data_IF_725825068830
#
_entry.id   IF_725825068830
#
_cell.length_a   1.000
_cell.length_b   1.000
_cell.length_c   1.000
_cell.angle_alpha   90.00
_cell.angle_beta   90.00
_cell.angle_gamma   90.00
#
_symmetry.space_group_name_H-M   'P 1'
#
loop_
_entity.id
_entity.type
_entity.pdbx_description
1 polymer ?
#
# COMPACT_ATOMS: atom_id res chain seq x y z
N UNK A 1 16.27 27.42 -11.43
CA UNK A 1 17.39 26.60 -12.25
C UNK A 1 18.58 27.38 -12.47
N UNK A 2 18.14 28.68 -11.37
CA UNK A 2 19.52 29.52 -12.12
C UNK A 2 20.51 29.68 -11.66
N UNK A 3 22.15 30.35 -12.25
CA UNK A 3 22.69 31.09 -11.34
C UNK A 3 22.09 32.31 -10.65
N UNK A 4 22.43 32.97 -9.41
CA UNK A 4 22.27 33.97 -8.92
C UNK A 4 22.38 34.96 -9.76
N UNK A 5 23.36 34.92 -10.64
CA UNK A 5 23.32 35.89 -12.05
C UNK A 5 22.28 36.34 -12.85
N UNK A 6 21.81 35.22 -13.25
CA UNK A 6 19.86 35.00 -13.56
C UNK A 6 19.18 35.82 -13.01
N UNK A 7 19.14 36.39 -11.36
CA UNK A 7 18.46 37.35 -11.08
C UNK A 7 18.53 38.99 -11.21
N UNK A 8 19.79 38.80 -11.58
CA UNK A 8 20.21 40.52 -12.27
C UNK A 8 19.08 41.04 -12.85
N UNK A 9 18.71 40.07 -13.83
CA UNK A 9 17.60 40.45 -15.41
C UNK A 9 16.53 40.15 -14.72
N UNK A 10 15.54 39.79 -14.10
CA UNK A 10 14.29 39.52 -13.61
C UNK A 10 13.96 40.82 -13.07
N UNK A 11 12.89 41.71 -13.61
CA UNK A 11 12.31 43.04 -13.27
C UNK A 11 12.06 42.85 -12.09
N UNK A 12 11.08 42.25 -11.51
CA UNK A 12 10.93 41.94 -10.24
C UNK A 12 10.22 40.89 -9.92
N UNK A 13 10.88 39.74 -8.77
CA UNK A 13 10.30 38.79 -8.38
C UNK A 13 10.08 38.90 -7.03
N UNK A 14 9.60 40.41 -6.50
CA UNK A 14 9.04 40.77 -5.04
C UNK A 14 7.94 40.05 -4.57
N UNK A 15 7.34 39.52 -5.96
CA UNK A 15 5.25 39.20 -5.57
C UNK A 15 6.04 37.45 -5.50
N UNK A 16 6.79 36.57 -5.60
CA UNK A 16 6.83 35.76 -5.44
C UNK A 16 6.88 35.29 -4.16
N UNK A 17 6.57 34.54 -3.30
CA UNK A 17 6.44 33.46 -1.99
C UNK A 17 7.79 32.78 -1.62
N UNK A 18 8.37 32.62 -2.78
CA UNK A 18 9.88 32.02 -2.41
C UNK A 18 10.24 31.56 -4.36
N UNK A 19 12.13 32.02 -3.92
CA UNK A 19 12.56 31.40 -4.90
C UNK A 19 14.12 30.94 -4.62
N UNK A 20 14.16 29.62 -5.34
CA UNK A 20 15.09 28.97 -5.37
C UNK A 20 15.93 28.50 -6.41
N UNK A 21 17.23 28.68 -5.74
CA UNK A 21 18.59 29.10 -6.71
C UNK A 21 19.10 27.85 -6.78
N UNK A 22 18.99 27.56 -7.44
CA UNK A 22 20.23 25.53 -7.54
C UNK A 22 21.51 25.70 -8.32
N UNK A 23 22.21 27.13 -8.54
CA UNK A 23 23.35 27.18 -9.23
C UNK A 23 23.87 26.36 -10.78
N UNK A 24 23.17 25.06 -10.78
CA UNK A 24 23.63 24.54 -11.92
C UNK A 24 22.43 23.65 -13.05
N UNK A 25 22.35 22.95 -13.49
CA UNK A 25 21.48 22.37 -14.10
C UNK A 25 21.94 21.26 -14.42
N UNK A 26 22.56 20.80 -13.89
CA UNK A 26 22.87 19.19 -13.42
C UNK A 26 21.75 18.22 -13.55
N UNK A 27 21.69 17.15 -13.32
CA UNK A 27 20.73 15.77 -13.29
C UNK A 27 20.48 15.94 -11.53
N UNK A 28 21.74 15.59 -11.20
CA UNK A 28 21.88 15.79 -9.26
C UNK A 28 21.17 17.04 -9.02
N UNK A 29 21.85 18.54 -9.60
CA UNK A 29 20.60 19.74 -9.41
C UNK A 29 19.19 19.69 -8.94
N UNK A 30 18.95 19.25 -10.01
CA UNK A 30 17.26 19.19 -9.93
C UNK A 30 16.72 18.07 -9.45
N UNK A 31 17.53 16.76 -9.05
CA UNK A 31 16.73 15.85 -7.94
C UNK A 31 16.75 16.54 -6.23
N UNK A 32 18.04 17.43 -6.66
CA UNK A 32 18.13 17.93 -4.98
C UNK A 32 16.86 18.83 -4.96
N UNK A 33 17.07 19.80 -6.00
CA UNK A 33 15.98 20.93 -6.14
C UNK A 33 14.85 20.08 -6.03
N UNK A 34 14.30 19.33 -6.84
CA UNK A 34 12.84 18.54 -6.74
C UNK A 34 12.77 17.95 -4.69
N UNK A 35 13.69 17.44 -4.59
CA UNK A 35 13.58 17.01 -3.12
C UNK A 35 13.35 18.01 -1.70
N UNK A 36 14.25 19.26 -2.08
CA UNK A 36 14.32 20.60 -1.47
C UNK A 36 12.83 21.33 -1.53
N UNK A 37 12.36 21.29 -2.87
CA UNK A 37 10.56 21.62 -3.11
C UNK A 37 9.46 20.93 -2.01
N UNK A 38 10.14 19.52 -2.08
CA UNK A 38 9.07 19.04 -1.59
C UNK A 38 9.32 18.82 -0.13
N UNK A 39 9.99 19.18 0.27
CA UNK A 39 10.80 19.47 1.73
C UNK A 39 11.44 17.80 2.40
N UNK A 40 12.01 16.91 1.12
CA UNK A 40 12.35 15.77 1.49
C UNK A 40 13.88 16.35 2.20
N UNK A 41 14.48 17.61 2.12
CA UNK A 41 15.49 17.94 1.98
C UNK A 41 14.89 19.63 3.13
N UNK A 42 16.04 19.97 3.55
CA UNK A 42 16.64 21.22 4.28
C UNK A 42 17.49 21.95 3.32
N UNK A 43 16.67 23.41 3.34
CA UNK A 43 17.20 24.49 2.74
C UNK A 43 17.96 25.50 3.57
N UNK A 44 19.24 25.33 3.34
CA UNK A 44 20.08 26.23 4.29
C UNK A 44 21.50 27.10 3.83
N UNK A 45 21.34 27.19 1.82
CA UNK A 45 21.88 27.86 1.49
C UNK A 45 21.76 29.42 1.44
N UNK A 46 22.99 30.26 1.21
CA UNK A 46 23.04 31.44 1.46
C UNK A 46 23.59 32.00 -0.08
N UNK A 47 23.13 32.86 -0.50
CA UNK A 47 23.72 33.86 -1.68
C UNK A 47 24.87 33.95 -1.29
N UNK A 48 26.08 33.84 -2.06
CA UNK A 48 26.84 34.04 -2.08
C UNK A 48 27.42 35.52 -2.82
N UNK A 49 26.59 36.16 -3.21
CA UNK A 49 26.63 37.39 -3.94
C UNK A 49 25.65 37.95 -3.69
N UNK A 50 25.27 39.55 -3.70
CA UNK A 50 24.42 40.75 -4.02
C UNK A 50 23.52 40.29 -5.01
N UNK A 51 22.32 40.44 -4.67
CA UNK A 51 21.65 40.86 -6.18
C UNK A 51 21.09 41.82 -6.03
N UNK A 52 21.59 43.19 -7.08
CA UNK A 52 21.18 45.08 -6.49
C UNK A 52 20.87 44.79 -4.96
N UNK A 53 19.80 45.87 -5.28
CA UNK A 53 19.93 46.47 -3.59
C UNK A 53 19.21 45.63 -3.18
N UNK A 54 18.56 44.87 -3.73
CA UNK A 54 16.85 43.68 -3.06
C UNK A 54 17.46 42.24 -2.22
N UNK A 55 18.23 41.89 -2.61
CA UNK A 55 19.06 40.87 -1.35
C UNK A 55 20.58 40.73 -1.59
N UNK A 56 20.70 41.18 -0.64
CA UNK A 56 22.52 41.25 -0.21
C UNK A 56 22.92 40.03 0.12
N UNK A 57 24.18 39.76 0.07
CA UNK A 57 25.15 38.55 0.11
C UNK A 57 24.83 38.06 1.66
N UNK A 58 24.90 37.21 1.60
CA UNK A 58 24.13 35.91 2.80
C UNK A 58 22.95 35.74 3.06
N UNK A 59 21.71 36.37 2.20
CA UNK A 59 20.70 36.49 2.07
C UNK A 59 20.16 34.81 2.07
N UNK A 60 19.09 34.33 3.02
CA UNK A 60 18.32 32.94 2.34
C UNK A 60 17.51 32.81 3.32
N UNK A 61 16.84 31.73 2.93
CA UNK A 61 15.26 31.16 4.02
C UNK A 61 16.13 29.67 4.26
N UNK A 62 15.90 29.40 5.74
CA UNK A 62 16.42 28.52 6.19
C UNK A 62 15.03 27.50 6.28
N UNK A 63 15.01 26.39 5.65
CA UNK A 63 13.63 25.76 6.04
C UNK A 63 13.86 24.21 6.94
N UNK A 64 13.36 23.59 7.59
CA UNK A 64 13.58 21.63 8.08
C UNK A 64 12.99 20.76 7.41
N UNK A 65 13.42 20.15 7.40
CA UNK A 65 13.07 18.62 6.45
C UNK A 65 11.97 17.93 7.21
N UNK A 66 10.58 17.95 6.07
CA UNK A 66 9.35 17.64 6.30
C UNK A 66 9.21 16.14 6.30
N UNK A 67 10.82 15.39 6.68
CA UNK A 67 10.71 13.90 6.76
C UNK A 67 9.94 13.23 6.21
N UNK A 68 10.03 13.91 4.26
CA UNK A 68 9.86 12.46 3.58
C UNK A 68 10.75 11.30 3.11
N UNK A 69 10.81 10.51 2.59
CA UNK A 69 12.15 9.64 2.17
C UNK A 69 12.74 10.75 1.08
N UNK A 70 13.91 10.83 1.49
CA UNK A 70 15.00 11.10 0.62
C UNK A 70 15.81 10.06 -0.48
N UNK A 71 16.46 10.66 -1.26
CA UNK A 71 17.32 10.06 -2.66
C UNK A 71 18.28 10.60 -2.69
N UNK A 72 19.64 9.48 -2.51
CA UNK A 72 20.80 9.84 -2.07
C UNK A 72 21.89 8.18 -2.52
N UNK A 73 23.34 8.63 -2.74
CA UNK A 73 23.62 7.23 -2.65
C UNK A 73 23.80 6.50 -1.90
N UNK A 74 24.69 5.24 -1.61
CA UNK A 74 24.26 4.44 -0.44
C UNK A 74 25.22 4.95 0.38
N UNK A 75 26.59 5.42 0.17
CA UNK A 75 27.33 5.78 1.19
C UNK A 75 27.18 7.16 2.02
N UNK A 76 26.18 7.87 1.50
CA UNK A 76 25.64 8.85 2.65
C UNK A 76 24.78 8.44 3.77
N UNK A 77 24.86 7.14 3.54
CA UNK A 77 24.01 6.59 4.53
C UNK A 77 24.66 5.28 5.33
N UNK A 78 25.73 5.22 4.93
CA UNK A 78 27.09 4.18 5.38
C UNK A 78 26.70 2.55 5.16
N UNK A 79 26.47 2.93 4.01
CA UNK A 79 26.18 1.57 2.89
C UNK A 79 27.19 1.79 1.86
N UNK A 80 27.38 0.74 1.34
CA UNK A 80 28.44 0.85 0.14
C UNK A 80 27.74 0.26 -1.08
N UNK A 81 27.60 0.70 -2.39
CA UNK A 81 27.26 0.71 -3.54
C UNK A 81 27.42 -0.43 -4.10
N UNK A 82 29.45 -0.98 -3.90
CA UNK A 82 29.88 -1.84 -4.00
C UNK A 82 28.58 -3.05 -3.88
N UNK A 83 28.34 -3.60 -2.33
CA UNK A 83 27.62 -4.15 -1.88
C UNK A 83 26.02 -4.76 -2.67
N UNK A 84 25.52 -3.31 -2.78
CA UNK A 84 24.22 -3.36 -2.78
C UNK A 84 24.20 -3.48 -4.74
N UNK A 85 25.20 -3.44 -5.17
CA UNK A 85 25.30 -3.82 -6.96
C UNK A 85 24.80 -5.39 -7.14
N UNK A 86 25.17 -6.10 -5.32
CA UNK A 86 25.20 -7.77 -5.35
C UNK A 86 23.36 -8.04 -5.66
N UNK A 87 22.83 -7.33 -5.20
CA UNK A 87 21.11 -6.74 -5.67
C UNK A 87 20.85 -7.59 -7.50
N UNK A 88 21.31 -6.58 -8.09
CA UNK A 88 21.71 -6.82 -9.61
C UNK A 88 21.99 -8.07 -9.99
N UNK A 89 22.89 -9.55 -9.58
CA UNK A 89 23.24 -10.59 -9.48
C UNK A 89 22.43 -11.35 -8.70
N UNK A 90 21.65 -11.05 -7.93
CA UNK A 90 20.63 -12.31 -7.45
C UNK A 90 19.04 -11.55 -7.99
N UNK A 91 18.66 -10.62 -8.58
CA UNK A 91 17.83 -10.39 -9.65
C UNK A 91 17.62 -11.31 -10.82
N UNK A 92 19.16 -11.53 -11.18
CA UNK A 92 19.53 -11.79 -12.27
C UNK A 92 19.24 -13.28 -12.36
N UNK A 93 19.71 -13.79 -10.86
CA UNK A 93 19.16 -15.02 -10.79
C UNK A 93 17.89 -16.21 -10.82
N UNK A 94 17.31 -14.45 -10.08
CA UNK A 94 15.37 -14.79 -9.95
C UNK A 94 14.93 -14.82 -11.71
N UNK A 95 15.43 -14.02 -12.41
CA UNK A 95 14.87 -13.82 -13.70
C UNK A 95 15.55 -15.06 -14.90
N UNK A 96 16.42 -16.06 -14.74
CA UNK A 96 17.47 -17.05 -15.64
C UNK A 96 16.48 -18.05 -14.76
N UNK A 97 16.15 -18.72 -13.45
CA UNK A 97 16.08 -19.60 -12.66
C UNK A 97 14.35 -19.42 -12.81
N UNK A 98 13.51 -18.75 -13.77
CA UNK A 98 11.79 -18.43 -13.83
C UNK A 98 11.54 -18.27 -13.11
N UNK A 99 11.83 -18.05 -11.92
CA UNK A 99 11.46 -17.85 -10.51
C UNK A 99 9.87 -16.44 -10.57
N UNK A 100 10.12 -15.75 -11.47
CA UNK A 100 9.65 -14.52 -11.21
C UNK A 100 9.74 -13.53 -12.65
N UNK A 101 8.87 -13.32 -13.76
CA UNK A 101 9.12 -12.77 -15.30
C UNK A 101 9.88 -11.11 -14.65
N UNK A 102 9.71 -10.73 -13.77
CA UNK A 102 9.96 -9.71 -13.69
C UNK A 102 9.88 -9.42 -12.19
N UNK A 103 10.64 -8.25 -11.56
CA UNK A 103 10.59 -7.44 -10.12
C UNK A 103 11.39 -6.09 -9.94
N UNK A 104 10.40 -5.51 -8.68
CA UNK A 104 11.14 -4.48 -8.55
C UNK A 104 11.82 -4.80 -7.22
N UNK A 105 13.34 -3.61 -6.86
CA UNK A 105 13.53 -3.78 -5.44
C UNK A 105 13.91 -2.34 -5.27
N UNK A 106 14.10 -1.99 -4.21
CA UNK A 106 14.09 -0.81 -3.43
C UNK A 106 14.61 -1.42 -1.71
N UNK A 107 15.70 -0.55 -1.05
CA UNK A 107 16.38 -0.05 -0.28
C UNK A 107 16.67 0.97 -0.06
N UNK A 108 15.90 1.46 1.73
CA UNK A 108 16.07 2.71 1.96
C UNK A 108 16.57 2.18 3.51
N UNK A 109 17.28 3.61 3.61
CA UNK A 109 17.95 3.42 5.38
C UNK A 109 18.16 4.67 6.10
N UNK A 110 17.30 5.14 6.91
CA UNK A 110 17.49 6.33 7.84
C UNK A 110 16.88 6.99 7.07
N UNK A 111 15.90 6.89 6.71
CA UNK A 111 14.60 7.74 5.83
C UNK A 111 15.18 8.02 4.15
N UNK A 112 16.37 7.59 3.33
CA UNK A 112 16.83 8.05 2.39
C UNK A 112 16.78 6.31 1.44
N UNK A 113 16.08 6.54 0.19
CA UNK A 113 16.03 5.70 -0.46
C UNK A 113 17.75 5.91 -1.49
N UNK A 114 18.33 4.47 -1.15
CA UNK A 114 20.00 4.40 -1.46
C UNK A 114 19.90 3.34 -2.98
N UNK A 115 18.51 2.61 -2.72
CA UNK A 115 18.58 1.74 -4.33
C UNK A 115 17.47 1.35 -4.53
N UNK A 116 16.85 1.65 -6.09
CA UNK A 116 15.61 1.54 -6.39
C UNK A 116 15.71 0.66 -8.09
N UNK A 117 15.60 -0.51 -8.32
CA UNK A 117 15.53 -1.12 -9.39
C UNK A 117 14.48 -1.45 -9.80
N UNK A 118 13.79 -1.65 -11.20
CA UNK A 118 13.13 -2.95 -11.83
C UNK A 118 14.24 -3.64 -12.67
N UNK A 119 13.46 -5.13 -13.01
CA UNK A 119 14.48 -6.22 -13.82
C UNK A 119 13.42 -6.85 -14.35
N UNK A 120 13.37 -7.33 -15.56
CA UNK A 120 12.81 -8.24 -16.35
C UNK A 120 11.39 -7.67 -16.72
N UNK A 121 10.61 -8.21 -16.96
CA UNK A 121 9.84 -8.22 -18.15
C UNK A 121 8.26 -8.39 -17.26
N UNK A 122 6.84 -7.79 -17.42
CA UNK A 122 5.39 -8.20 -16.84
C UNK A 122 5.25 -9.66 -16.85
N UNK A 123 5.77 -10.35 -18.47
CA UNK A 123 5.56 -11.65 -18.02
C UNK A 123 6.77 -12.38 -19.20
N UNK A 124 6.63 -13.92 -18.99
CA UNK A 124 7.33 -14.58 -19.93
C UNK A 124 7.54 -14.26 -21.40
N UNK A 125 6.75 -14.02 -21.94
CA UNK A 125 6.48 -13.64 -23.43
C UNK A 125 7.53 -12.11 -23.55
N UNK A 126 8.14 -11.22 -22.84
CA UNK A 126 9.58 -10.73 -22.50
C UNK A 126 8.72 -9.26 -23.68
N UNK A 127 7.45 -8.84 -23.56
CA UNK A 127 7.24 -7.40 -24.44
C UNK A 127 7.24 -6.39 -23.86
N UNK A 128 6.84 -6.44 -22.32
CA UNK A 128 6.91 -5.09 -21.61
C UNK A 128 7.47 -5.30 -20.51
N UNK A 129 9.33 -4.06 -20.65
CA UNK A 129 9.62 -4.07 -19.43
C UNK A 129 9.20 -3.73 -18.15
N UNK A 130 9.44 -4.13 -16.70
CA UNK A 130 9.15 -3.95 -15.84
C UNK A 130 9.68 -2.34 -15.46
N UNK A 131 8.96 -1.23 -14.96
CA UNK A 131 9.75 -0.08 -14.75
C UNK A 131 9.26 -0.02 -13.02
N UNK A 132 10.04 1.50 -12.45
CA UNK A 132 9.94 1.56 -11.18
C UNK A 132 8.58 2.39 -10.90
N UNK A 133 7.74 2.70 -11.94
CA UNK A 133 6.49 3.07 -11.58
C UNK A 133 5.32 2.17 -11.90
N UNK A 134 5.11 1.11 -12.05
CA UNK A 134 4.67 -0.06 -12.75
C UNK A 134 3.76 -0.69 -11.16
N UNK A 135 2.60 -0.90 -11.01
CA UNK A 135 1.79 -1.40 -9.70
C UNK A 135 1.98 -3.01 -9.87
N UNK A 136 2.06 -3.51 -8.62
CA UNK A 136 1.89 -4.80 -8.93
C UNK A 136 0.73 -4.87 -7.71
N UNK A 137 0.11 -6.61 -7.82
CA UNK A 137 -0.93 -6.92 -6.38
C UNK A 137 0.24 -6.90 -5.64
N UNK A 138 0.00 -6.37 -4.66
CA UNK A 138 0.75 -7.00 -3.13
C UNK A 138 -0.08 -7.75 -1.89
N UNK A 139 -0.78 -8.13 -2.42
CA UNK A 139 -1.42 -9.81 -1.51
C UNK A 139 -1.63 -8.76 -0.44
N UNK A 140 -1.04 -9.54 0.39
CA UNK A 140 -1.03 -9.59 1.96
C UNK A 140 -0.72 -8.58 2.88
N UNK A 141 -0.03 -7.94 1.78
CA UNK A 141 0.54 -6.50 2.32
C UNK A 141 -0.38 -5.55 2.17
N UNK A 142 -1.66 -5.79 2.25
CA UNK A 142 -2.65 -5.07 1.92
C UNK A 142 -3.29 -4.98 3.50
N UNK A 143 -2.84 -5.80 4.27
CA UNK A 143 -3.33 -5.72 5.64
C UNK A 143 -2.80 -4.88 6.74
N UNK A 144 -1.26 -4.35 6.29
CA UNK A 144 -0.44 -3.71 6.94
C UNK A 144 -0.54 -2.25 5.88
N UNK A 145 -0.13 -2.31 4.51
CA UNK A 145 -1.09 -1.18 3.69
C UNK A 145 -2.29 -0.50 4.04
N UNK A 146 -3.34 -1.21 3.93
CA UNK A 146 -4.90 -0.59 3.94
C UNK A 146 -5.71 -0.91 5.67
N UNK A 147 -5.88 -1.54 6.11
CA UNK A 147 -6.94 -2.28 7.14
C UNK A 147 -5.70 -1.52 8.60
N UNK A 148 -4.64 -1.99 8.47
CA UNK A 148 -3.65 -1.28 9.94
C UNK A 148 -3.80 -0.19 10.20
N UNK A 149 -3.49 0.83 9.15
CA UNK A 149 -3.77 2.11 9.35
C UNK A 149 -4.90 2.61 9.37
N UNK A 150 -5.55 2.09 9.40
CA UNK A 150 -7.53 2.74 9.59
C UNK A 150 -7.43 2.30 10.99
N UNK A 151 -7.59 0.87 11.00
CA UNK A 151 -7.57 0.27 12.71
C UNK A 151 -6.83 1.31 13.62
N UNK A 152 -5.78 1.79 13.50
CA UNK A 152 -4.70 2.88 13.97
C UNK A 152 -5.84 3.92 14.33
N UNK A 153 -6.00 4.86 13.25
CA UNK A 153 -7.20 5.89 13.15
C UNK A 153 -8.41 5.42 13.79
N UNK A 154 -8.76 4.49 13.85
CA UNK A 154 -10.23 4.32 14.43
C UNK A 154 -9.94 3.90 15.99
N UNK A 155 -8.81 3.55 16.41
CA UNK A 155 -8.50 3.72 17.47
C UNK A 155 -8.64 4.99 18.47
N UNK A 156 -7.81 6.09 17.98
CA UNK A 156 -7.86 7.42 18.16
C UNK A 156 -9.44 7.82 18.04
N UNK A 157 -9.52 7.79 16.87
CA UNK A 157 -11.19 8.60 16.91
C UNK A 157 -12.24 7.96 17.85
N UNK A 158 -11.53 6.81 18.54
CA UNK A 158 -12.39 6.12 19.67
C UNK A 158 -13.83 5.41 18.91
N UNK A 159 -13.91 4.67 17.82
CA UNK A 159 -14.45 4.09 16.94
C UNK A 159 -14.00 2.76 16.66
N UNK A 160 -13.11 2.03 16.70
CA UNK A 160 -13.13 0.90 16.89
C UNK A 160 -11.44 0.52 17.48
N UNK A 161 -11.58 -0.07 19.41
CA UNK A 161 -10.62 -0.23 20.26
C UNK A 161 -9.63 -1.60 20.18
N UNK A 162 -8.87 -1.84 20.21
CA UNK A 162 -7.82 -3.03 20.48
C UNK A 162 -8.95 -3.83 21.32
N UNK A 163 -9.44 -3.77 22.02
CA UNK A 163 -9.71 -4.31 23.47
C UNK A 163 -11.32 -4.55 23.15
N UNK A 164 -11.99 -3.84 22.04
CA UNK A 164 -13.37 -4.01 21.29
C UNK A 164 -13.70 -5.52 20.48
N UNK A 165 -14.68 -6.15 20.88
CA UNK A 165 -14.85 -7.82 20.46
C UNK A 165 -15.73 -7.87 19.39
N UNK A 166 -15.40 -8.91 18.46
CA UNK A 166 -15.75 -8.55 17.12
C UNK A 166 -17.66 -8.38 17.12
N UNK A 167 -18.52 -8.39 18.10
CA UNK A 167 -19.38 -8.40 18.34
C UNK A 167 -20.08 -6.84 18.04
N UNK A 168 -19.23 -5.96 18.99
CA UNK A 168 -19.04 -4.93 19.32
C UNK A 168 -19.05 -3.83 17.95
N UNK A 169 -18.05 -4.93 17.42
CA UNK A 169 -17.49 -4.00 15.95
C UNK A 169 -18.26 -4.25 14.71
N UNK A 170 -19.10 -6.01 14.34
CA UNK A 170 -19.72 -5.96 13.53
C UNK A 170 -21.06 -7.26 14.10
N UNK A 171 -21.85 -6.51 14.38
CA UNK A 171 -23.08 -6.87 14.85
C UNK A 171 -23.92 -8.22 14.73
N UNK A 172 -23.27 -8.61 13.44
CA UNK A 172 -24.06 -10.16 12.64
C UNK A 172 -22.87 -11.13 13.04
N UNK A 173 -22.14 -10.90 13.69
CA UNK A 173 -21.59 -11.90 14.53
C UNK A 173 -21.46 -12.17 16.49
N UNK A 174 -22.80 -11.39 16.73
CA UNK A 174 -24.10 -11.95 17.84
C UNK A 174 -23.94 -13.25 18.27
N UNK A 175 -23.81 -13.90 19.19
CA UNK A 175 -24.26 -15.20 19.39
C UNK A 175 -23.16 -16.39 18.51
N UNK A 176 -22.28 -15.98 17.81
CA UNK A 176 -21.58 -16.70 17.24
C UNK A 176 -20.21 -17.03 17.85
N UNK A 177 -19.55 -18.41 17.62
CA UNK A 177 -18.61 -18.92 18.58
C UNK A 177 -16.97 -17.69 18.60
N UNK A 178 -17.32 -16.47 17.72
CA UNK A 178 -16.08 -15.27 17.29
C UNK A 178 -16.94 -14.19 18.36
N UNK A 179 -17.88 -14.39 18.32
CA UNK A 179 -18.42 -12.72 18.94
C UNK A 179 -17.56 -11.88 20.18
N UNK A 180 -16.94 -13.29 21.07
CA UNK A 180 -16.15 -12.31 22.13
C UNK A 180 -14.62 -12.01 21.79
N UNK A 181 -13.94 -12.69 20.62
CA UNK A 181 -12.85 -12.72 19.86
C UNK A 181 -12.28 -10.65 19.83
N UNK A 182 -11.55 -10.22 20.40
CA UNK A 182 -11.08 -8.88 20.11
C UNK A 182 -10.02 -8.82 19.02
N UNK A 183 -10.41 -7.65 18.37
CA UNK A 183 -9.59 -6.48 17.64
C UNK A 183 -7.58 -7.14 17.74
N UNK A 184 -7.65 -7.08 19.35
CA UNK A 184 -5.76 -7.35 19.30
C UNK A 184 -5.67 -8.87 18.41
N UNK A 185 -6.51 -10.03 19.36
CA UNK A 185 -6.25 -11.37 18.88
C UNK A 185 -6.65 -11.54 17.82
N UNK A 186 -7.07 -10.99 16.90
CA UNK A 186 -7.00 -11.15 15.14
C UNK A 186 -5.85 -9.90 14.72
N UNK A 187 -5.34 -9.37 14.94
CA UNK A 187 -4.55 -8.55 14.45
C UNK A 187 -2.76 -9.22 15.36
N UNK A 188 -3.47 -10.03 16.40
CA UNK A 188 -1.42 -10.78 16.85
C UNK A 188 -2.35 -12.28 15.90
N UNK A 189 -3.15 -12.26 15.18
CA UNK A 189 -3.48 -14.02 14.71
C UNK A 189 -3.43 -15.00 15.95
N UNK A 190 -3.71 -14.64 16.73
CA UNK A 190 -4.81 -15.67 18.38
C UNK A 190 -6.12 -16.04 18.09
N UNK A 191 -6.94 -15.11 17.49
CA UNK A 191 -8.21 -14.86 18.18
C UNK A 191 -8.81 -17.15 17.25
N UNK A 192 -8.09 -17.66 17.11
CA UNK A 192 -8.30 -19.47 16.64
C UNK A 192 -9.34 -19.38 15.44
N UNK A 193 -9.09 -18.31 14.82
CA UNK A 193 -9.53 -18.24 13.55
C UNK A 193 -9.00 -19.11 12.50
N UNK A 194 -9.72 -19.71 11.60
CA UNK A 194 -9.47 -20.58 10.10
C UNK A 194 -8.48 -19.92 9.24
N UNK A 195 -7.42 -20.15 8.80
CA UNK A 195 -6.47 -19.30 7.92
C UNK A 195 -7.28 -19.05 7.15
N UNK A 196 -8.18 -19.88 6.45
CA UNK A 196 -8.87 -19.12 5.16
C UNK A 196 -10.29 -20.06 5.07
N UNK A 197 -11.28 -19.44 4.31
CA UNK A 197 -12.33 -20.42 3.00
C UNK A 197 -12.46 -20.12 1.78
N UNK A 198 -12.25 -21.09 1.73
CA UNK A 198 -12.67 -21.11 -0.22
C UNK A 198 -13.52 -21.00 -0.97
N UNK A 199 -14.57 -19.92 -0.35
CA UNK A 199 -15.65 -19.45 -0.81
C UNK A 199 -15.97 -19.34 -2.74
N UNK A 200 -15.00 -19.57 -3.39
CA UNK A 200 -15.00 -19.51 -4.76
C UNK A 200 -15.64 -20.85 -5.33
N UNK A 201 -14.81 -22.34 -4.25
CA UNK A 201 -15.43 -23.69 -4.97
C UNK A 201 -16.48 -23.89 -4.34
N UNK A 202 -17.29 -23.44 -3.44
CA UNK A 202 -18.69 -23.21 -3.34
C UNK A 202 -19.81 -22.51 -4.61
N UNK A 203 -18.82 -22.22 -5.10
CA UNK A 203 -19.84 -21.26 -5.97
C UNK A 203 -19.50 -22.36 -7.40
N UNK A 204 -18.93 -23.02 -7.24
CA UNK A 204 -18.35 -24.13 -9.06
C UNK A 204 -19.17 -25.34 -8.53
N UNK A 205 -18.82 -25.78 -9.70
CA UNK A 205 -19.63 -27.33 -10.02
C UNK A 205 -18.36 -28.70 -9.45
N UNK A 206 -18.79 -29.45 -8.50
CA UNK A 206 -17.81 -30.11 -7.39
C UNK A 206 -17.11 -30.84 -8.88
N UNK A 207 -17.81 -31.86 -9.49
CA UNK A 207 -17.08 -32.53 -10.68
C UNK A 207 -16.36 -31.74 -11.26
N UNK A 208 -16.32 -30.90 -12.03
CA UNK A 208 -16.18 -29.95 -13.51
C UNK A 208 -15.28 -29.23 -13.04
N UNK A 209 -15.46 -28.69 -11.73
CA UNK A 209 -14.79 -27.33 -11.74
C UNK A 209 -15.02 -25.75 -12.17
N UNK A 210 -16.37 -26.23 -12.41
CA UNK A 210 -16.83 -24.70 -13.77
C UNK A 210 -17.52 -24.39 -12.53
N UNK A 211 -17.58 -22.75 -13.59
CA UNK A 211 -18.47 -21.74 -12.22
C UNK A 211 -19.86 -21.87 -12.31
N UNK A 212 -20.35 -21.98 -11.50
CA UNK A 212 -22.31 -22.07 -11.93
C UNK A 212 -22.98 -21.24 -12.08
N UNK A 213 -23.72 -21.01 -13.04
CA UNK A 213 -24.38 -19.97 -13.70
C UNK A 213 -25.29 -19.36 -12.94
N UNK A 214 -25.82 -20.11 -11.72
CA UNK A 214 -26.69 -19.70 -10.81
C UNK A 214 -25.77 -18.28 -10.04
N UNK A 215 -24.37 -18.25 -9.73
CA UNK A 215 -23.57 -17.24 -9.39
C UNK A 215 -23.01 -16.15 -10.06
N UNK A 216 -22.83 -16.15 -11.65
CA UNK A 216 -21.77 -15.80 -12.55
C UNK A 216 -22.85 -15.58 -13.56
N UNK A 217 -22.90 -14.21 -14.16
CA UNK A 217 -22.46 -14.05 -15.58
C UNK A 217 -21.57 -13.30 -16.29
N UNK A 218 -21.49 -12.96 -17.77
CA UNK A 218 -20.20 -12.83 -18.40
C UNK A 218 -20.64 -11.04 -18.12
N UNK A 219 -21.35 -10.74 -18.25
CA UNK A 219 -22.32 -9.27 -18.33
C UNK A 219 -22.76 -8.73 -17.38
N UNK A 220 -22.81 -7.40 -16.76
CA UNK A 220 -22.98 -7.00 -15.45
C UNK A 220 -24.51 -6.80 -15.52
N UNK A 221 -25.73 -7.28 -14.64
CA UNK A 221 -26.90 -6.86 -14.82
C UNK A 221 -27.07 -6.29 -13.42
N UNK A 222 -28.80 -6.23 -13.32
CA UNK A 222 -28.82 -5.93 -11.56
C UNK A 222 -28.85 -6.58 -10.66
N UNK A 223 -28.74 -7.96 -10.93
CA UNK A 223 -28.50 -9.05 -9.55
C UNK A 223 -26.84 -9.42 -9.55
N UNK A 224 -26.15 -9.38 -10.79
CA UNK A 224 -24.75 -9.44 -10.86
C UNK A 224 -24.00 -8.74 -11.05
N UNK A 225 -23.32 -7.81 -9.93
CA UNK A 225 -22.97 -6.54 -9.99
C UNK A 225 -21.21 -6.53 -9.58
N UNK A 226 -20.79 -7.47 -8.92
CA UNK A 226 -19.39 -7.76 -8.48
C UNK A 226 -18.43 -7.78 -9.65
N UNK A 227 -17.78 -7.28 -9.99
CA UNK A 227 -17.18 -7.76 -10.90
C UNK A 227 -15.81 -8.53 -10.46
N UNK A 228 -15.18 -9.75 -10.70
CA UNK A 228 -14.59 -10.54 -9.72
C UNK A 228 -13.36 -11.02 -11.06
N UNK A 229 -13.58 -10.52 -12.07
CA UNK A 229 -12.40 -10.42 -13.39
C UNK A 229 -13.40 -10.03 -14.69
N UNK A 230 -12.21 -10.20 -15.66
CA UNK A 230 -12.44 -9.72 -16.94
C UNK A 230 -14.08 -10.67 -17.30
N UNK A 231 -15.25 -9.89 -17.97
CA UNK A 231 -15.96 -10.82 -18.47
C UNK A 231 -16.86 -11.93 -17.53
N UNK A 232 -16.34 -11.56 -16.12
CA UNK A 232 -16.93 -12.30 -14.68
C UNK A 232 -17.61 -11.67 -13.89
N UNK A 233 -18.95 -11.85 -13.66
CA UNK A 233 -19.95 -11.20 -12.62
C UNK A 233 -20.44 -11.57 -11.85
N UNK A 234 -20.33 -11.79 -10.74
CA UNK A 234 -20.96 -12.26 -9.17
C UNK A 234 -21.92 -11.87 -8.78
N UNK A 235 -23.03 -12.64 -8.59
CA UNK A 235 -24.51 -11.88 -7.96
C UNK A 235 -24.03 -11.58 -6.50
N UNK A 236 -24.53 -10.37 -6.40
CA UNK A 236 -24.28 -9.38 -5.52
C UNK A 236 -24.90 -9.59 -3.90
N UNK A 237 -25.98 -10.69 -4.14
CA UNK A 237 -26.20 -11.22 -2.73
C UNK A 237 -25.09 -12.33 -1.67
N UNK A 238 -24.00 -12.96 -2.94
CA UNK A 238 -22.98 -13.68 -2.07
C UNK A 238 -22.29 -12.94 -1.43
N UNK A 239 -22.32 -11.50 -1.32
CA UNK A 239 -21.55 -10.86 -0.07
C UNK A 239 -21.65 -11.08 1.21
N UNK A 240 -23.08 -11.44 1.27
CA UNK A 240 -23.90 -11.84 2.43
C UNK A 240 -23.33 -13.47 2.98
N UNK A 241 -23.39 -13.98 1.89
CA UNK A 241 -23.17 -15.50 2.15
C UNK A 241 -21.45 -15.66 2.58
N UNK A 242 -20.34 -14.88 2.12
CA UNK A 242 -18.92 -14.99 2.54
C UNK A 242 -19.27 -14.50 3.73
N UNK A 243 -20.08 -13.32 4.89
CA UNK A 243 -19.63 -13.06 5.75
C UNK A 243 -20.59 -14.26 6.41
N UNK A 244 -21.38 -14.83 6.31
CA UNK A 244 -22.24 -16.05 7.13
C UNK A 244 -21.17 -17.12 7.24
N UNK A 245 -20.71 -17.43 6.17
CA UNK A 245 -19.42 -18.79 6.41
C UNK A 245 -18.40 -18.29 7.13
N UNK A 246 -18.28 -17.20 7.38
CA UNK A 246 -17.15 -17.10 8.19
C UNK A 246 -17.74 -17.15 9.64
N UNK A 247 -18.70 -15.95 9.93
CA UNK A 247 -19.26 -16.35 11.40
C UNK A 247 -19.54 -17.74 11.47
N UNK A 248 -20.01 -18.71 10.60
CA UNK A 248 -20.42 -20.49 10.98
C UNK A 248 -19.50 -20.94 11.13
N UNK A 249 -18.32 -20.85 10.66
CA UNK A 249 -17.30 -21.33 11.03
C UNK A 249 -17.07 -21.68 12.37
N UNK A 250 -16.04 -23.04 12.08
CA UNK A 250 -15.73 -23.78 13.47
C UNK A 250 -14.55 -22.60 14.29
N UNK A 251 -14.13 -22.28 15.34
CA UNK A 251 -12.89 -22.02 15.30
C UNK A 251 -11.98 -23.06 15.68
N UNK A 252 -10.37 -22.89 15.34
CA UNK A 252 -9.58 -23.77 15.96
C UNK A 252 -9.85 -24.43 17.35
N UNK A 253 -9.69 -25.89 17.45
CA UNK A 253 -9.34 -26.40 18.87
C UNK A 253 -8.35 -25.64 19.61
N UNK A 254 -7.00 -26.01 18.99
CA UNK A 254 -5.66 -25.88 19.75
C UNK A 254 -5.35 -23.85 19.44
N UNK A 255 -5.46 -23.26 20.74
CA UNK A 255 -5.01 -21.95 21.01
C UNK A 255 -3.76 -21.66 20.38
N UNK A 256 -3.25 -20.46 20.08
CA UNK A 256 -1.83 -20.30 19.91
C UNK A 256 -1.86 -19.27 18.22
N UNK A 257 -0.66 -19.21 17.28
CA UNK A 257 -0.35 -18.42 16.90
C UNK A 257 -0.97 -19.24 15.50
N UNK A 258 -2.05 -18.86 14.68
CA UNK A 258 -1.92 -19.24 13.04
C UNK A 258 -2.32 -18.40 12.61
N UNK A 259 -1.78 -17.77 11.54
CA UNK A 259 -1.95 -16.62 10.25
C UNK A 259 -3.42 -17.18 9.72
N UNK A 260 -4.26 -15.89 9.64
CA UNK A 260 -5.52 -15.68 9.44
C UNK A 260 -5.93 -14.52 8.55
N UNK A 261 -6.68 -14.84 7.06
CA UNK A 261 -7.30 -13.55 6.15
C UNK A 261 -8.37 -13.32 7.40
N UNK A 262 -9.27 -14.45 7.83
CA UNK A 262 -10.62 -14.01 8.12
C UNK A 262 -11.15 -12.57 8.70
N UNK A 263 -9.93 -12.69 9.90
CA UNK A 263 -10.29 -11.40 10.56
C UNK A 263 -10.08 -9.73 9.91
N UNK A 264 -9.16 -9.97 8.77
CA UNK A 264 -9.37 -9.17 7.94
C UNK A 264 -10.55 -8.59 7.12
N UNK A 265 -11.51 -9.67 6.58
CA UNK A 265 -12.44 -9.60 6.25
C UNK A 265 -13.50 -8.88 7.11
N UNK A 266 -13.61 -9.41 8.29
CA UNK A 266 -14.38 -8.38 9.69
C UNK A 266 -13.96 -7.03 10.14
N UNK A 267 -12.95 -6.94 9.75
CA UNK A 267 -12.09 -5.53 9.91
C UNK A 267 -12.90 -4.37 8.83
N UNK A 268 -12.90 -5.03 7.35
CA UNK A 268 -13.36 -4.33 6.58
C UNK A 268 -14.49 -3.93 6.77
N UNK A 269 -15.51 -4.68 6.77
CA UNK A 269 -16.85 -4.70 7.39
C UNK A 269 -17.08 -3.09 8.47
N UNK A 270 -16.51 -3.62 9.90
CA UNK A 270 -16.47 -2.87 11.15
C UNK A 270 -16.34 -1.36 10.38
N UNK A 271 -14.97 -1.32 9.56
CA UNK A 271 -14.32 0.20 9.09
C UNK A 271 -15.15 0.97 8.07
N UNK A 272 -15.61 -0.17 7.08
CA UNK A 272 -16.83 0.36 6.21
C UNK A 272 -18.01 1.46 6.95
N UNK A 273 -18.54 0.21 7.85
CA UNK A 273 -19.98 0.51 8.93
C UNK A 273 -19.44 2.25 9.77
N UNK A 274 -18.27 2.16 9.98
CA UNK A 274 -18.06 2.99 11.11
C UNK A 274 -17.56 4.62 10.43
N UNK A 275 -17.33 4.37 9.13
CA UNK A 275 -16.81 5.49 8.34
C UNK A 275 -17.55 5.74 7.29
N UNK A 276 -18.89 4.77 7.36
CA UNK A 276 -19.40 5.10 6.13
C UNK A 276 -19.19 5.63 5.11
N UNK A 277 -17.93 4.60 4.11
CA UNK A 277 -17.60 5.02 3.19
C UNK A 277 -16.77 3.49 2.78
N UNK A 278 -16.45 3.16 1.65
CA UNK A 278 -16.12 2.18 1.32
C UNK A 278 -14.05 2.47 1.61
N UNK A 279 -13.82 1.23 1.80
CA UNK A 279 -12.36 1.09 2.25
C UNK A 279 -11.51 1.44 1.61
N UNK A 280 -11.66 1.28 -0.01
CA UNK A 280 -10.46 1.55 -0.81
C UNK A 280 -10.65 3.07 -0.84
N UNK A 281 -11.86 3.42 -0.50
CA UNK A 281 -12.07 5.45 -0.28
C UNK A 281 -11.41 5.91 0.90
N UNK A 282 -12.17 5.06 1.96
CA UNK A 282 -11.11 5.52 3.17
C UNK A 282 -9.80 5.74 3.20
N UNK A 283 -8.71 4.54 2.54
CA UNK A 283 -7.14 4.94 2.60
C UNK A 283 -6.83 5.47 1.74
N UNK A 284 -7.11 5.86 0.74
CA UNK A 284 -7.26 6.86 -0.53
C UNK A 284 -7.42 8.53 -0.10
N UNK A 285 -7.99 8.58 1.03
CA UNK A 285 -8.61 10.05 1.74
C UNK A 285 -7.89 10.12 2.49
N UNK A 286 -7.67 9.25 3.31
CA UNK A 286 -6.92 9.32 5.03
C UNK A 286 -5.32 9.43 5.01
N UNK A 287 -4.70 8.49 3.60
CA UNK A 287 -3.50 7.98 3.56
C UNK A 287 -2.70 8.13 2.07
N UNK A 288 -3.21 7.59 1.27
CA UNK A 288 -2.72 7.22 -0.28
C UNK A 288 -2.16 9.02 -0.55
N UNK A 289 -3.29 9.97 -1.03
CA UNK A 289 -3.48 10.98 -1.31
C UNK A 289 -2.39 11.92 -0.21
N UNK A 290 -2.58 11.80 0.86
CA UNK A 290 -2.12 12.99 1.79
C UNK A 290 -0.09 12.70 1.56
N UNK A 291 -0.06 11.62 1.43
CA UNK A 291 1.23 10.67 1.70
C UNK A 291 2.29 10.84 -0.16
N UNK A 292 1.06 11.45 -0.86
CA UNK A 292 1.60 11.43 -1.87
C UNK A 292 2.00 9.71 -2.75
N UNK A 293 1.29 8.96 -2.32
CA UNK A 293 1.21 7.33 -2.77
C UNK A 293 0.88 7.54 -3.61
N UNK A 294 0.92 8.24 -5.15
CA UNK A 294 -0.12 8.06 -6.49
C UNK A 294 -0.10 6.67 -7.09
N UNK A 295 0.38 5.77 -6.74
CA UNK A 295 1.15 4.60 -7.45
C UNK A 295 0.61 3.78 -6.21
N UNK A 296 -0.45 3.56 -5.41
CA UNK A 296 -1.11 3.19 -4.75
C UNK A 296 -2.63 3.20 -4.56
N UNK A 297 -3.19 1.80 -5.02
CA UNK A 297 -4.57 1.79 -4.98
C UNK A 297 -5.05 0.55 -4.96
N UNK A 298 -6.49 0.15 -4.53
CA UNK A 298 -7.43 -0.90 -5.18
C UNK A 298 -7.51 -0.37 -6.32
N UNK A 299 -8.10 -1.72 -7.12
CA UNK A 299 -9.05 -1.52 -8.23
C UNK A 299 -8.29 -0.52 -9.58
N UNK A 300 -7.23 -1.00 -9.57
CA UNK A 300 -5.82 -0.05 -10.35
C UNK A 300 -6.54 -0.05 -11.58
N UNK A 301 -7.45 -0.63 -12.60
CA UNK A 301 -7.86 -0.56 -14.02
C UNK A 301 -8.79 0.60 -13.97
N UNK A 302 -9.09 1.78 -12.47
CA UNK A 302 -9.81 2.62 -12.22
C UNK A 302 -8.98 4.24 -12.86
N UNK A 303 -7.75 3.99 -12.18
CA UNK A 303 -6.90 5.02 -11.67
C UNK A 303 -5.60 4.65 -12.72
N UNK A 304 -5.22 3.46 -13.39
CA UNK A 304 -3.92 3.48 -13.73
C UNK A 304 -3.89 2.69 -15.08
N UNK A 305 -2.90 3.08 -16.32
CA UNK A 305 -3.23 2.54 -17.59
C UNK A 305 -2.67 1.02 -17.31
N UNK A 306 -3.59 0.27 -18.02
CA UNK A 306 -3.26 -1.77 -17.97
C UNK A 306 -2.31 -2.10 -18.19
N UNK A 307 -1.13 -0.68 -19.11
CA UNK A 307 0.49 -1.34 -19.14
C UNK A 307 1.25 -0.93 -18.50
N UNK A 308 0.67 0.04 -17.40
CA UNK A 308 1.80 -0.27 -15.78
C UNK A 308 1.27 -0.76 -14.78
N UNK A 309 0.51 -1.94 -15.28
CA UNK A 309 0.10 -2.73 -13.83
C UNK A 309 0.56 -4.03 -14.58
N UNK A 310 1.07 -4.78 -13.79
CA UNK A 310 1.80 -6.18 -13.86
C UNK A 310 0.85 -7.28 -13.63
N UNK A 311 0.67 -8.11 -14.87
CA UNK A 311 -0.22 -9.14 -14.95
C UNK A 311 0.12 -9.94 -13.24
N UNK A 312 -1.14 -10.27 -12.47
CA UNK A 312 -1.36 -11.41 -10.46
C UNK A 312 -0.72 -12.37 -11.34
N UNK A 313 -1.33 -13.27 -12.27
CA UNK A 313 -1.57 -14.69 -12.65
C UNK A 313 -2.05 -15.21 -13.68
N UNK A 314 -1.91 -16.40 -14.19
CA UNK A 314 -3.20 -16.71 -15.14
C UNK A 314 -3.64 -17.90 -14.12
N UNK A 315 -5.21 -17.57 -13.80
CA UNK A 315 -5.58 -18.19 -13.42
C UNK A 315 -6.64 -19.39 -13.99
N UNK A 316 -5.88 -20.59 -13.76
CA UNK A 316 -6.61 -22.03 -14.41
C UNK A 316 -7.72 -22.80 -13.65
N UNK A 317 -8.04 -21.94 -11.89
CA UNK A 317 -8.92 -22.94 -11.19
C UNK A 317 -10.24 -22.36 -11.26
N UNK A 318 -10.25 -21.00 -11.01
CA UNK A 318 -11.49 -20.52 -10.70
C UNK A 318 -12.26 -18.89 -12.30
N UNK A 319 -11.55 -18.59 -12.65
CA UNK A 319 -11.26 -17.04 -13.54
C UNK A 319 -11.06 -17.53 -14.99
N UNK A 320 -10.28 -18.37 -15.10
CA UNK A 320 -9.63 -19.04 -16.42
C UNK A 320 -9.30 -18.14 -17.18
N UNK A 321 -8.41 -16.98 -16.75
CA UNK A 321 -8.05 -15.58 -17.39
C UNK A 321 -6.77 -15.74 -17.30
N UNK A 322 -5.88 -14.67 -17.61
CA UNK A 322 -4.73 -13.84 -17.17
C UNK A 322 -5.23 -12.73 -16.56
N UNK A 323 -4.91 -13.18 -15.12
CA UNK A 323 -5.54 -11.78 -14.13
C UNK A 323 -4.56 -10.40 -14.29
N UNK A 324 -5.23 -9.28 -15.30
CA UNK A 324 -4.74 -7.88 -15.31
C UNK A 324 -5.45 -6.79 -14.92
N UNK A 325 -4.95 -6.43 -13.92
CA UNK A 325 -5.59 -4.98 -12.97
C UNK A 325 -6.65 -5.81 -12.28
N UNK A 326 -6.79 -7.46 -12.09
CA UNK A 326 -7.60 -7.50 -11.21
C UNK A 326 -7.30 -8.57 -9.96
N UNK A 327 -7.26 -8.54 -8.86
CA UNK A 327 -6.80 -8.97 -7.49
C UNK A 327 -6.59 -10.53 -7.29
N UNK A 328 -5.16 -11.34 -7.59
CA UNK A 328 -4.94 -12.73 -7.25
C UNK A 328 -5.79 -13.32 -6.41
N UNK A 329 -5.93 -12.94 -4.56
CA UNK A 329 -6.75 -13.39 -4.18
C UNK A 329 -8.27 -13.63 -4.46
N UNK A 330 -8.91 -14.77 -4.40
CA UNK A 330 -9.88 -14.99 -4.84
C UNK A 330 -11.37 -14.80 -3.87
N UNK A 331 -11.07 -14.44 -2.65
CA UNK A 331 -12.19 -13.75 -1.57
C UNK A 331 -12.02 -12.63 -2.02
N UNK A 332 -11.32 -11.97 -1.82
CA UNK A 332 -10.93 -10.11 -2.26
C UNK A 332 -11.56 -10.19 -3.70
N UNK A 333 -11.16 -10.84 -4.37
CA UNK A 333 -12.22 -10.56 -5.92
C UNK A 333 -13.72 -10.52 -5.92
N UNK A 334 -14.26 -11.80 -5.03
CA UNK A 334 -15.24 -12.11 -4.61
C UNK A 334 -16.08 -10.93 -4.01
N UNK A 335 -15.21 -9.87 -2.89
CA UNK A 335 -15.73 -9.00 -2.72
C UNK A 335 -15.36 -7.64 -3.66
N UNK A 336 -15.56 -8.03 -4.79
CA UNK A 336 -15.56 -6.97 -6.26
C UNK A 336 -14.20 -6.17 -5.98
N UNK A 337 -13.14 -6.61 -5.82
CA UNK A 337 -11.33 -6.84 -5.96
C UNK A 337 -10.78 -5.58 -4.54
N UNK A 338 -11.86 -5.09 -3.14
CA UNK A 338 -11.29 -4.74 -2.25
C UNK A 338 -11.74 -5.54 -1.23
N UNK A 339 -10.40 -5.79 -0.99
CA UNK A 339 -10.80 -7.15 0.52
C UNK A 339 -10.14 -5.89 1.65
N UNK A 340 -10.07 -6.71 2.50
CA UNK A 340 -9.17 -5.93 3.89
C UNK A 340 -7.92 -6.78 4.28
N UNK A 341 -7.83 -7.99 3.49
CA UNK A 341 -6.59 -8.81 3.66
C UNK A 341 -6.16 -8.81 2.36
N UNK A 342 -6.54 -8.61 0.89
CA UNK A 342 -5.69 -8.16 -0.23
C UNK A 342 -6.41 -7.45 -1.11
N UNK A 343 -6.08 -7.37 -2.13
CA UNK A 343 -6.72 -6.58 -3.48
C UNK A 343 -6.24 -5.19 -3.77
N UNK A 344 -4.80 -4.67 -2.66
CA UNK A 344 -4.05 -3.10 -3.07
C UNK A 344 -3.38 -3.67 -4.44
N UNK A 345 -3.05 -2.67 -4.65
CA UNK A 345 -1.55 -2.74 -5.83
C UNK A 345 -0.95 -1.57 -5.34
N UNK A 346 0.25 -1.62 -5.29
CA UNK A 346 1.61 -0.86 -5.19
C UNK A 346 2.78 -1.01 -6.48
N UNK A 347 3.49 0.27 -6.53
CA UNK A 347 4.99 -0.08 -6.74
C UNK A 347 6.15 0.38 -5.47
N UNK A 348 7.35 -0.74 -5.21
CA UNK A 348 7.91 -0.64 -4.03
C UNK A 348 7.95 1.02 -3.60
N UNK A 349 8.38 1.89 -4.32
CA UNK A 349 8.14 3.53 -3.94
C UNK A 349 7.07 3.94 -2.58
N UNK A 350 6.22 3.96 -3.37
CA UNK A 350 4.95 3.96 -2.93
C UNK A 350 4.60 3.20 -1.17
N UNK A 351 5.25 1.71 -1.32
CA UNK A 351 5.36 1.00 0.31
C UNK A 351 6.14 1.43 0.77
N UNK A 352 7.60 1.75 0.59
CA UNK A 352 8.58 2.80 0.97
C UNK A 352 8.02 3.60 2.11
N UNK A 353 7.05 4.49 1.55
CA UNK A 353 6.29 5.81 1.81
C UNK A 353 5.99 5.02 3.08
N UNK A 354 5.19 4.53 2.61
CA UNK A 354 4.11 4.01 4.15
C UNK A 354 4.66 3.03 5.31
N UNK A 355 6.00 2.81 4.93
CA UNK A 355 6.73 1.88 5.80
C UNK A 355 7.66 3.02 6.50
N UNK A 356 8.19 4.12 6.14
CA UNK A 356 8.33 5.67 6.39
C UNK A 356 7.82 6.19 7.51
N UNK A 357 6.55 5.98 7.09
CA UNK A 357 5.15 6.04 7.93
C UNK A 357 5.24 5.79 9.15
N UNK A 358 5.52 4.48 9.06
CA UNK A 358 5.66 3.60 10.43
C UNK A 358 6.62 3.75 11.23
N UNK A 359 8.01 3.95 10.80
CA UNK A 359 9.14 4.03 11.19
C UNK A 359 9.16 5.49 12.16
N UNK A 360 8.78 6.36 11.70
CA UNK A 360 8.32 7.48 12.16
C UNK A 360 7.29 7.98 13.08
N UNK A 361 6.26 6.43 13.42
CA UNK A 361 5.24 6.40 14.10
C UNK A 361 4.49 7.26 14.23
N UNK A 362 3.83 7.30 12.84
CA UNK A 362 2.55 8.17 12.58
C UNK A 362 2.83 9.81 11.71
N UNK A 363 4.70 9.69 11.73
CA UNK A 363 4.58 11.65 10.94
C UNK A 363 5.35 11.09 9.61
N UNK A 364 4.76 11.74 8.58
CA UNK A 364 5.36 11.37 7.75
C UNK A 364 5.11 12.92 6.34
N UNK A 365 6.11 13.89 6.04
CA UNK A 365 5.81 14.86 5.11
C UNK A 365 5.13 16.26 5.47
N UNK A 366 5.75 16.64 6.71
CA UNK A 366 5.05 17.70 7.54
C UNK A 366 3.81 17.51 8.49
N UNK A 367 3.07 16.30 8.00
CA UNK A 367 1.46 16.30 8.65
C UNK A 367 2.33 14.34 9.65
N UNK A 368 1.07 14.80 11.03
CA UNK A 368 0.75 13.69 11.57
C UNK A 368 -0.62 12.85 11.11
N UNK A 369 -0.39 11.63 11.04
CA UNK A 369 -1.09 10.46 10.25
C UNK A 369 -2.09 10.17 12.11
N UNK A 370 -1.37 9.65 12.86
CA UNK A 370 -1.63 8.73 14.10
C UNK A 370 -0.67 9.47 15.43
N UNK A 371 -0.86 9.30 16.25
CA UNK A 371 -0.13 9.60 17.59
C UNK A 371 0.87 8.39 17.44
N UNK A 372 2.21 8.81 18.18
CA UNK A 372 3.76 7.61 18.56
C UNK A 372 3.24 6.28 19.64
N UNK A 373 2.15 7.37 20.70
CA UNK A 373 1.65 6.23 21.72
C UNK A 373 0.52 5.11 21.09
N UNK A 374 0.08 5.40 20.38
CA UNK A 374 -1.12 5.07 19.13
C UNK A 374 -0.53 3.94 18.68
N UNK A 375 0.60 4.08 17.28
CA UNK A 375 1.68 3.36 17.12
C UNK A 375 1.92 2.02 17.52
N UNK A 376 2.56 2.72 18.89
CA UNK A 376 3.08 1.83 20.11
C UNK A 376 2.53 0.55 20.68
N UNK A 377 1.14 1.00 20.94
CA UNK A 377 0.26 0.43 21.23
C UNK A 377 -0.19 -0.78 20.24
N UNK A 378 0.00 -0.70 18.87
CA UNK A 378 -0.01 -1.36 18.02
C UNK A 378 1.19 -2.05 17.94
N UNK A 379 2.01 -1.81 17.41
CA UNK A 379 3.76 -2.41 17.53
C UNK A 379 4.04 -3.00 18.71
N UNK A 380 3.21 -2.90 19.95
CA UNK A 380 3.51 -3.94 21.36
C UNK A 380 3.42 -5.64 21.21
N UNK A 381 4.17 -6.67 20.94
CA UNK A 381 3.75 -7.79 20.86
C UNK A 381 3.03 -8.51 22.41
N UNK A 382 1.81 -8.82 22.51
CA UNK A 382 0.57 -9.15 23.25
C UNK A 382 0.79 -10.72 23.70
N UNK A 383 1.14 -11.27 22.40
CA UNK A 383 0.95 -12.92 22.60
C UNK A 383 2.65 -13.63 22.61
N UNK A 384 3.26 -14.41 23.19
CA UNK A 384 4.12 -15.02 23.04
C UNK A 384 3.63 -16.64 23.73
N UNK A 385 3.89 -17.34 22.28
CA UNK A 385 3.83 -18.90 22.43
C UNK A 385 4.93 -19.11 23.52
N UNK A 386 4.34 -19.89 25.01
CA UNK A 386 5.43 -20.64 26.18
C UNK A 386 5.90 -21.67 25.19
N UNK A 387 7.19 -21.50 25.05
CA UNK A 387 7.92 -21.99 24.73
C UNK A 387 8.06 -24.08 25.84
#
# INVERSE_FOLDING_TARGET
FASPYSLLNIKSFTNLEAVLVAYQNSEIAQEITAQTIFGAIEATGKLPVSIKNEFPVGTGIITKSLQRLQYSIPEAVGMSSKKLARIDSVATVVLEEKMSPGLQVLVARKGVVVYEKSFGYHTDKKKNPVKNSDVYDVASLTKILASLPMLIKAEEEKKIALSSSVRKIVPRFKKSNKDTVTVQEILSHYGQLKAWIPFYKLTQDSITNKNLKKFYRAKKTKKFTIKVAEDLFLNSSYKDSIYKYIRDAEQREKPGYKYSDLGYYIFKEALEKRYKKDLNVLVDDEFYKPLGANRMSYLPLAKFDKLSIVPSEKDSYFRHQLLHGYVHDMGAAMLGGVGGHAGLFANSNDVAKMMQLYLQKGYYGGKRYFKAATFDKFNKRYYSDKK
#
